data_IF_764981080999
#
_entry.id   IF_764981080999
#
_cell.length_a   1.000
_cell.length_b   1.000
_cell.length_c   1.000
_cell.angle_alpha   90.00
_cell.angle_beta   90.00
_cell.angle_gamma   90.00
#
_symmetry.space_group_name_H-M   'P 1'
#
loop_
_entity.id
_entity.type
_entity.pdbx_description
1 polymer ?
#
# COMPACT_ATOMS: atom_id res chain seq x y z
N UNK A 1 -17.51 4.49 -12.86
CA UNK A 1 -15.58 5.29 -12.80
C UNK A 1 -15.24 5.90 -11.90
N UNK A 2 -15.27 5.26 -10.73
CA UNK A 2 -14.53 5.68 -9.36
C UNK A 2 -13.57 6.04 -10.08
N UNK A 3 -13.07 7.53 -9.06
CA UNK A 3 -11.44 7.90 -9.60
C UNK A 3 -10.30 6.89 -9.00
N UNK A 4 -9.99 6.40 -10.17
CA UNK A 4 -9.02 5.41 -9.40
C UNK A 4 -7.71 6.21 -8.81
N UNK A 5 -7.87 7.63 -8.94
CA UNK A 5 -6.38 8.16 -8.72
C UNK A 5 -6.92 8.57 -7.37
N UNK A 6 -5.57 7.74 -6.48
CA UNK A 6 -5.40 7.85 -5.19
C UNK A 6 -3.68 7.99 -4.35
N UNK A 7 -2.92 8.27 -3.16
CA UNK A 7 -1.90 8.58 -3.21
C UNK A 7 -0.62 7.23 -3.66
N UNK A 8 -1.93 5.90 -2.89
CA UNK A 8 -1.02 4.49 -3.58
C UNK A 8 -1.07 4.57 -5.40
N UNK A 9 -2.16 4.72 -5.88
CA UNK A 9 -2.24 4.56 -7.29
C UNK A 9 -0.62 5.43 -7.66
N UNK A 10 -0.78 6.44 -7.36
CA UNK A 10 0.67 7.62 -7.54
C UNK A 10 1.78 6.84 -7.27
N UNK A 11 1.87 6.16 -5.99
CA UNK A 11 2.86 5.07 -6.13
C UNK A 11 3.19 4.19 -6.87
N UNK A 12 2.41 3.35 -7.16
CA UNK A 12 2.22 2.32 -8.24
C UNK A 12 2.64 2.74 -9.59
N UNK A 13 2.33 3.57 -10.13
CA UNK A 13 2.43 4.74 -11.12
C UNK A 13 4.08 4.81 -11.45
N UNK A 14 4.61 5.47 -10.36
CA UNK A 14 5.88 6.03 -10.08
C UNK A 14 6.78 5.06 -10.52
N UNK A 15 6.50 4.03 -9.51
CA UNK A 15 7.39 2.94 -9.05
C UNK A 15 7.73 2.11 -10.50
N UNK A 16 6.82 1.66 -11.07
CA UNK A 16 6.42 1.28 -12.40
C UNK A 16 7.30 1.90 -13.63
N UNK A 17 7.03 2.89 -13.78
CA UNK A 17 7.86 3.74 -14.84
C UNK A 17 9.43 4.51 -14.19
N UNK A 18 9.65 3.82 -13.13
CA UNK A 18 10.78 4.28 -12.90
C UNK A 18 12.22 3.50 -12.70
N UNK A 19 11.48 2.11 -13.03
CA UNK A 19 12.23 0.61 -12.82
C UNK A 19 11.95 -0.06 -13.94
N UNK A 20 10.92 -0.70 -14.02
CA UNK A 20 10.05 -1.72 -14.93
C UNK A 20 10.16 -1.22 -16.64
N UNK A 21 9.23 0.01 -15.96
CA UNK A 21 8.77 0.84 -17.47
C UNK A 21 9.97 1.89 -17.94
N UNK A 22 11.03 2.41 -17.31
CA UNK A 22 11.93 3.38 -17.48
C UNK A 22 12.16 4.03 -18.66
N UNK A 23 12.29 3.59 -19.59
CA UNK A 23 12.18 4.01 -21.37
C UNK A 23 11.23 4.41 -21.38
N UNK A 24 9.67 4.62 -20.91
CA UNK A 24 8.50 5.32 -21.12
C UNK A 24 8.57 6.25 -20.30
N UNK A 25 9.41 6.62 -18.87
CA UNK A 25 9.38 7.62 -18.14
C UNK A 25 9.04 9.46 -18.97
N UNK A 26 9.50 9.52 -19.28
CA UNK A 26 9.26 11.00 -19.87
C UNK A 26 7.93 10.62 -20.58
N UNK A 27 7.54 9.71 -21.10
CA UNK A 27 6.01 9.98 -21.77
C UNK A 27 4.69 9.73 -20.44
N UNK A 28 5.45 8.57 -20.09
CA UNK A 28 4.47 8.69 -18.57
C UNK A 28 5.16 9.54 -17.10
N UNK A 29 4.82 10.62 -16.82
CA UNK A 29 5.71 11.39 -16.12
C UNK A 29 4.48 12.30 -15.42
N UNK A 30 3.25 11.76 -15.49
CA UNK A 30 1.97 12.41 -14.71
C UNK A 30 0.88 11.53 -14.85
N UNK A 31 0.77 10.88 -13.69
CA UNK A 31 -0.30 10.26 -13.48
C UNK A 31 -1.99 10.59 -13.19
N UNK A 32 -1.67 12.47 -13.21
CA UNK A 32 -3.26 13.14 -13.59
C UNK A 32 -3.57 13.48 -14.63
N UNK A 33 -2.23 14.04 -15.46
CA UNK A 33 -2.86 14.02 -17.15
C UNK A 33 -2.80 12.86 -17.57
N UNK A 34 -2.47 11.60 -17.24
CA UNK A 34 -2.21 10.33 -18.14
C UNK A 34 -2.17 9.32 -17.59
N UNK A 35 -3.35 9.43 -16.59
CA UNK A 35 -4.01 7.84 -16.08
C UNK A 35 -4.20 6.87 -16.84
N UNK A 36 -3.12 5.53 -15.99
CA UNK A 36 -3.62 4.35 -17.04
C UNK A 36 -4.86 3.71 -16.46
N UNK A 37 -5.95 3.40 -17.27
CA UNK A 37 -7.21 3.19 -17.11
C UNK A 37 -7.42 1.57 -17.43
N UNK A 38 -6.55 1.07 -18.10
CA UNK A 38 -6.30 -0.75 -18.16
C UNK A 38 -6.12 -1.25 -16.50
N UNK A 39 -6.69 -1.80 -16.10
CA UNK A 39 -6.68 -2.42 -14.70
C UNK A 39 -5.78 -3.58 -14.66
N UNK A 40 -5.64 -4.06 -15.53
CA UNK A 40 -4.39 -5.49 -15.84
C UNK A 40 -3.38 -4.67 -16.09
N UNK A 41 -3.32 -3.75 -16.68
CA UNK A 41 -1.61 -3.00 -16.93
C UNK A 41 -0.57 -3.07 -16.16
N UNK A 42 -0.90 -3.23 -14.95
CA UNK A 42 -0.08 -3.18 -13.54
C UNK A 42 0.26 -4.70 -13.36
N UNK A 43 -0.64 -5.49 -14.14
CA UNK A 43 -0.27 -7.49 -13.58
C UNK A 43 0.81 -7.92 -14.17
N UNK A 44 1.26 -7.15 -15.27
CA UNK A 44 2.31 -7.45 -16.25
C UNK A 44 3.77 -7.06 -15.74
N UNK A 45 4.26 -6.35 -14.49
CA UNK A 45 5.01 -5.59 -13.64
C UNK A 45 5.97 -6.91 -13.38
N UNK A 46 6.87 -6.59 -13.60
CA UNK A 46 8.01 -7.45 -13.31
C UNK A 46 9.00 -6.80 -12.41
N UNK A 47 7.90 -6.73 -11.24
CA UNK A 47 8.77 -5.94 -10.22
C UNK A 47 8.15 -6.59 -8.87
N UNK A 48 8.62 -7.57 -7.86
CA UNK A 48 7.80 -7.48 -6.68
C UNK A 48 7.60 -6.75 -5.91
N UNK A 49 8.65 -5.66 -5.98
CA UNK A 49 7.88 -4.56 -5.17
C UNK A 49 6.42 -3.45 -5.58
N UNK A 50 6.34 -3.82 -7.13
CA UNK A 50 5.23 -2.96 -7.69
C UNK A 50 4.34 -3.88 -7.43
N UNK A 51 4.25 -5.12 -7.64
CA UNK A 51 3.12 -5.87 -7.44
C UNK A 51 2.86 -6.23 -5.71
N UNK A 52 3.65 -5.83 -5.00
CA UNK A 52 3.19 -5.66 -3.30
C UNK A 52 2.52 -4.33 -3.27
N UNK A 53 2.74 -3.56 -3.92
CA UNK A 53 2.52 -2.47 -3.88
C UNK A 53 0.48 -2.54 -4.36
N UNK A 54 0.76 -3.22 -5.50
CA UNK A 54 -0.63 -3.16 -6.64
C UNK A 54 -1.57 -3.88 -5.69
N UNK A 55 -1.22 -5.04 -4.58
CA UNK A 55 -2.02 -5.54 -3.94
C UNK A 55 -2.61 -5.06 -2.94
N UNK A 56 -1.69 -4.10 -2.37
CA UNK A 56 -2.43 -3.23 -1.37
C UNK A 56 -3.15 -2.13 -1.77
N UNK A 57 -2.80 -1.51 -2.66
CA UNK A 57 -4.18 -0.83 -3.31
C UNK A 57 -5.22 -1.25 -3.92
N UNK A 58 -5.11 -2.60 -4.40
CA UNK A 58 -6.54 -3.30 -4.86
C UNK A 58 -7.10 -3.83 -3.21
N UNK A 59 -6.45 -3.71 -2.40
CA UNK A 59 -7.12 -4.15 -1.37
C UNK A 59 -7.78 -3.18 -0.51
N UNK A 60 -6.88 -2.10 -0.94
CA UNK A 60 -7.66 -0.50 0.05
C UNK A 60 -8.77 -0.44 -1.05
N UNK A 61 -8.91 -0.39 -2.11
CA UNK A 61 -9.76 -0.19 -3.15
C UNK A 61 -11.37 -1.37 -2.72
N UNK A 62 -11.04 -2.48 -2.80
CA UNK A 62 -12.41 -3.55 -2.69
C UNK A 62 -12.84 -3.15 -0.91
N UNK A 63 -12.22 -3.09 0.03
CA UNK A 63 -12.97 -2.48 1.20
C UNK A 63 -13.49 -1.04 1.15
N UNK A 64 -12.52 0.17 -0.30
CA UNK A 64 -13.73 1.07 -0.11
C UNK A 64 -15.07 0.85 -0.73
N UNK A 65 -14.81 0.07 -1.94
CA UNK A 65 -16.20 -0.40 -2.31
C UNK A 65 -17.18 -0.78 -1.69
N UNK A 66 -16.72 -1.45 -0.86
CA UNK A 66 -17.43 -2.91 0.32
C UNK A 66 -18.35 -1.07 1.05
N UNK A 67 -17.66 -0.69 2.08
CA UNK A 67 -18.06 0.43 2.70
C UNK A 67 -18.70 1.47 1.57
N UNK A 68 -18.40 1.98 0.79
CA UNK A 68 -19.80 2.83 -0.16
C UNK A 68 -20.58 2.23 -0.38
N UNK A 69 -20.84 0.54 -0.83
CA UNK A 69 -22.06 0.04 -1.18
C UNK A 69 -23.08 -0.16 0.33
N UNK A 70 -22.36 -0.09 1.56
CA UNK A 70 -23.26 -0.51 2.83
C UNK A 70 -23.58 1.20 3.23
N UNK A 71 -23.42 2.20 2.70
CA UNK A 71 -23.36 3.56 3.38
C UNK A 71 -24.58 4.33 2.06
N UNK A 72 -24.30 3.78 0.98
CA UNK A 72 -24.76 4.39 0.17
C UNK A 72 -24.17 5.73 -0.82
N UNK A 73 -22.94 5.56 -0.70
CA UNK A 73 -21.79 6.66 -0.88
C UNK A 73 -22.36 6.54 -2.87
N UNK A 74 -22.64 7.90 -2.99
CA UNK A 74 -21.56 8.22 -4.43
C UNK A 74 -20.45 8.73 -4.68
N UNK A 75 -19.50 8.35 -4.98
CA UNK A 75 -18.34 8.48 -4.72
C UNK A 75 -18.03 9.94 -5.50
N UNK A 76 -18.92 10.35 -6.84
CA UNK A 76 -19.11 11.58 -7.64
C UNK A 76 -19.30 12.96 -6.97
N UNK A 77 -20.43 12.47 -6.66
CA UNK A 77 -21.29 13.35 -5.80
C UNK A 77 -20.77 13.65 -4.62
N UNK A 78 -20.66 12.67 -3.36
CA UNK A 78 -20.34 12.44 -1.95
C UNK A 78 -18.34 13.33 -1.85
N UNK A 79 -17.68 13.12 -3.15
CA UNK A 79 -16.20 13.62 -3.67
C UNK A 79 -16.39 14.93 -3.58
N UNK A 80 -17.20 16.33 -4.07
CA UNK A 80 -17.61 17.06 -4.22
C UNK A 80 -18.21 18.15 -2.78
N UNK A 81 -18.88 16.98 -1.76
CA UNK A 81 -19.01 18.00 -0.92
C UNK A 81 -18.39 18.21 0.13
N UNK A 82 -18.29 19.54 -0.07
CA UNK A 82 -17.10 20.36 1.56
C UNK A 82 -17.30 19.82 2.55
N UNK A 83 -18.21 19.20 2.99
CA UNK A 83 -18.58 18.49 4.36
C UNK A 83 -18.25 17.52 4.53
N UNK A 84 -17.97 16.26 3.63
CA UNK A 84 -17.57 15.25 3.25
C UNK A 84 -15.85 15.38 3.13
N UNK A 85 -15.47 16.13 2.27
CA UNK A 85 -14.04 16.65 2.41
C UNK A 85 -13.15 16.76 3.63
N UNK A 86 -14.13 17.98 3.82
CA UNK A 86 -13.01 18.00 5.67
C UNK A 86 -13.36 16.74 6.39
N UNK A 87 -14.24 16.06 6.32
CA UNK A 87 -14.38 15.17 7.73
C UNK A 87 -13.38 14.04 6.90
N UNK A 88 -13.27 13.86 5.66
CA UNK A 88 -12.15 12.88 5.45
C UNK A 88 -11.00 13.23 5.83
N UNK A 89 -10.86 14.41 5.81
CA UNK A 89 -9.30 15.27 6.28
C UNK A 89 -8.98 15.06 7.43
N UNK A 90 -9.71 14.20 8.68
CA UNK A 90 -9.38 14.36 9.98
C UNK A 90 -8.55 13.65 10.63
N UNK A 91 -8.13 12.19 10.05
CA UNK A 91 -7.45 11.68 9.99
C UNK A 91 -6.59 11.03 8.88
N UNK A 92 -6.33 12.27 7.76
CA UNK A 92 -5.54 12.03 6.73
C UNK A 92 -4.24 11.67 6.98
N UNK A 93 -3.87 9.95 6.61
CA UNK A 93 -2.21 9.56 6.68
C UNK A 93 -1.35 10.87 5.71
N UNK A 94 -0.04 10.92 6.37
CA UNK A 94 1.02 12.09 5.66
C UNK A 94 1.02 11.65 4.58
N UNK A 95 0.97 12.59 3.56
CA UNK A 95 0.86 12.48 1.64
C UNK A 95 2.29 12.87 1.50
N UNK A 96 3.04 11.74 0.72
CA UNK A 96 4.62 12.30 0.19
C UNK A 96 4.29 13.07 -0.60
N UNK A 97 4.61 13.98 -0.74
CA UNK A 97 5.00 15.21 -1.83
C UNK A 97 5.90 14.79 -2.90
N UNK A 98 5.51 15.47 -3.79
CA UNK A 98 6.48 15.36 -5.20
C UNK A 98 7.43 14.01 -5.39
N UNK A 99 6.61 12.65 -5.28
CA UNK A 99 6.46 11.62 -5.99
C UNK A 99 7.62 11.33 -7.07
N UNK A 100 6.82 12.33 -8.45
CA UNK A 100 8.38 12.57 -9.37
C UNK A 100 9.82 13.13 -9.45
N UNK A 101 9.45 13.57 -8.14
CA UNK A 101 11.19 13.79 -7.40
C UNK A 101 11.78 13.00 -7.00
N UNK A 102 11.67 12.43 -6.76
CA UNK A 102 12.09 10.66 -5.44
C UNK A 102 12.56 9.80 -6.83
N UNK A 103 13.51 9.37 -6.13
CA UNK A 103 14.20 8.03 -6.84
C UNK A 103 13.75 6.52 -6.05
N UNK A 104 13.52 5.82 -7.24
CA UNK A 104 12.99 4.25 -6.73
C UNK A 104 12.87 4.10 -5.52
N UNK A 105 14.54 4.14 -5.01
CA UNK A 105 15.15 3.35 -3.68
C UNK A 105 14.57 4.67 -2.56
N UNK A 106 14.31 5.79 -2.64
CA UNK A 106 13.49 6.81 -1.85
C UNK A 106 12.41 6.51 -1.73
N UNK A 107 11.65 6.20 -2.98
CA UNK A 107 9.92 6.08 -3.30
C UNK A 107 9.65 4.75 -2.76
N UNK A 108 10.15 3.36 -2.09
CA UNK A 108 10.08 2.37 -1.81
C UNK A 108 9.62 2.79 -0.60
N UNK A 109 10.94 3.62 0.34
CA UNK A 109 10.77 4.23 2.10
C UNK A 109 9.54 4.86 2.08
N UNK A 110 9.48 5.50 1.01
CA UNK A 110 8.02 6.57 1.36
C UNK A 110 6.91 5.74 1.01
N UNK A 111 6.75 4.50 0.47
CA UNK A 111 5.49 4.06 0.24
C UNK A 111 5.31 3.04 1.55
N UNK A 112 6.70 2.51 1.98
CA UNK A 112 6.62 2.05 3.59
C UNK A 112 5.77 2.51 4.30
N UNK A 113 5.94 3.96 4.64
CA UNK A 113 5.92 4.72 5.87
C UNK A 113 4.69 4.97 5.45
N UNK A 114 4.25 5.43 3.91
CA UNK A 114 2.57 5.46 4.11
C UNK A 114 1.58 4.64 4.01
N UNK A 115 2.29 3.51 3.73
CA UNK A 115 0.83 2.35 4.27
C UNK A 115 0.90 2.04 5.43
N UNK A 116 2.20 2.40 6.58
CA UNK A 116 2.39 2.13 7.54
C UNK A 116 1.22 3.34 8.81
N UNK A 117 1.62 4.49 8.36
CA UNK A 117 0.44 5.56 8.31
C UNK A 117 -0.79 5.74 8.12
N UNK A 118 -0.82 4.52 6.83
CA UNK A 118 -2.65 4.26 6.40
C UNK A 118 -2.91 3.55 7.25
N UNK A 119 -2.55 2.57 7.83
CA UNK A 119 -2.70 1.34 8.74
C UNK A 119 -3.22 1.85 9.85
N UNK A 120 -2.45 2.66 10.48
CA UNK A 120 -2.41 3.67 11.71
C UNK A 120 -3.89 4.27 12.00
N UNK A 121 -3.92 5.16 10.59
CA UNK A 121 -5.34 5.93 10.52
C UNK A 121 -6.63 4.93 10.93
N UNK A 122 -6.57 3.57 10.28
CA UNK A 122 -7.46 2.98 9.73
C UNK A 122 -7.74 2.51 11.61
N UNK A 123 -6.79 1.82 12.07
CA UNK A 123 -6.95 2.12 13.32
C UNK A 123 -7.64 2.87 14.15
N UNK A 124 -7.33 4.30 14.17
CA UNK A 124 -7.69 5.18 14.86
C UNK A 124 -9.28 5.28 14.53
N UNK A 125 -9.80 4.90 13.27
CA UNK A 125 -11.28 5.01 12.89
C UNK A 125 -11.83 3.66 13.46
N UNK A 126 -11.09 2.76 13.84
CA UNK A 126 -11.77 1.50 14.09
C UNK A 126 -11.32 1.88 15.67
N UNK A 127 -10.83 2.58 16.21
CA UNK A 127 -11.23 2.83 17.79
C UNK A 127 -12.21 4.03 18.04
N UNK A 128 -13.01 4.53 16.63
CA UNK A 128 -13.80 5.94 16.77
C UNK A 128 -14.82 4.96 16.73
N UNK A 129 -15.41 4.32 16.13
CA UNK A 129 -16.41 3.19 15.45
C UNK A 129 -16.81 2.78 16.70
N UNK A 130 -16.10 1.86 17.41
CA UNK A 130 -15.56 1.27 18.97
C UNK A 130 -16.12 1.90 19.88
N UNK A 131 -16.04 3.49 19.96
CA UNK A 131 -16.23 4.28 20.83
C UNK A 131 -17.48 4.75 20.75
N UNK A 132 -17.84 5.15 20.18
CA UNK A 132 -19.87 5.62 19.02
C UNK A 132 -20.93 4.52 19.72
N UNK A 133 -20.32 3.05 19.75
CA UNK A 133 -20.73 2.37 20.02
C UNK A 133 -21.23 1.51 21.26
N UNK A 134 -19.53 1.50 21.86
CA UNK A 134 -19.90 1.60 23.45
C UNK A 134 -19.49 2.54 24.47
N UNK A 135 -20.67 2.99 25.11
CA UNK A 135 -20.50 4.12 25.68
C UNK A 135 -19.73 4.25 26.56
N UNK A 136 -18.37 3.60 26.65
CA UNK A 136 -17.22 3.45 27.81
C UNK A 136 -15.96 4.23 27.24
N UNK A 137 -15.88 5.32 27.89
CA UNK A 137 -14.49 5.96 27.75
C UNK A 137 -13.11 5.30 28.02
N UNK A 138 -13.22 4.30 29.37
CA UNK A 138 -12.20 3.65 29.88
C UNK A 138 -11.47 3.05 29.06
N UNK A 139 -12.15 1.83 28.36
CA UNK A 139 -11.20 1.12 27.31
C UNK A 139 -10.74 1.41 26.02
N UNK A 140 -10.56 3.11 25.56
CA UNK A 140 -10.30 3.54 24.75
C UNK A 140 -8.72 4.05 25.37
N UNK A 141 -8.57 4.21 26.50
CA UNK A 141 -7.36 5.00 27.33
C UNK A 141 -6.46 3.78 27.00
N UNK A 142 -6.55 2.31 27.12
CA UNK A 142 -5.83 1.46 26.90
C UNK A 142 -5.31 0.71 25.59
N UNK A 143 -6.12 1.34 24.85
CA UNK A 143 -6.39 1.00 23.33
C UNK A 143 -4.97 1.27 22.41
N UNK A 144 -5.10 2.99 23.01
CA UNK A 144 -4.03 4.05 22.49
C UNK A 144 -1.85 2.98 23.01
N UNK A 145 -2.52 2.43 23.91
CA UNK A 145 -0.94 2.34 24.79
C UNK A 145 -0.35 0.86 24.34
N UNK A 146 -1.58 0.08 24.30
CA UNK A 146 -0.79 -1.53 23.37
C UNK A 146 -0.32 -1.61 21.90
N UNK A 147 0.92 -2.48 22.12
CA UNK A 147 1.38 -2.80 20.74
C UNK A 147 0.60 -3.69 20.20
N UNK A 148 0.69 -3.45 18.63
CA UNK A 148 0.59 -4.12 17.24
C UNK A 148 -1.20 -4.75 17.23
N UNK A 149 -1.10 -6.43 17.72
CA UNK A 149 -2.38 -7.18 17.44
C UNK A 149 -2.91 -7.41 18.71
N UNK A 150 -2.22 -6.73 20.15
CA UNK A 150 -3.04 -6.93 21.27
C UNK A 150 -4.09 -5.75 21.11
N UNK A 151 -3.58 -4.39 20.57
CA UNK A 151 -4.53 -3.53 20.61
C UNK A 151 -5.80 -3.89 19.58
N UNK A 152 -5.78 -4.76 18.86
CA UNK A 152 -7.33 -5.42 17.53
C UNK A 152 -8.67 -6.31 18.84
N UNK A 153 -7.23 -6.64 20.09
CA UNK A 153 -8.13 -7.23 20.86
C UNK A 153 -10.02 -6.65 21.49
N UNK A 154 -9.31 -5.22 21.71
CA UNK A 154 -10.33 -4.19 22.14
C UNK A 154 -11.03 -3.77 21.92
N UNK A 155 -10.77 -3.67 20.19
CA UNK A 155 -12.16 -3.36 19.33
C UNK A 155 -13.03 -3.99 19.33
N UNK A 156 -14.18 -3.11 19.14
CA UNK A 156 -15.86 -4.06 18.89
C UNK A 156 -15.79 -4.87 17.61
N UNK A 157 -15.49 -6.41 17.72
CA UNK A 157 -15.45 -7.13 16.87
C UNK A 157 -17.36 -7.09 16.27
N UNK A 158 -18.13 -6.93 16.89
CA UNK A 158 -19.54 -6.97 16.87
C UNK A 158 -20.07 -6.08 15.84
N UNK A 159 -19.21 -5.25 16.06
CA UNK A 159 -19.42 -4.16 14.68
C UNK A 159 -18.96 -4.37 13.06
N UNK A 160 -19.79 -4.74 12.05
CA UNK A 160 -19.62 -5.21 11.25
C UNK A 160 -18.15 -4.32 10.55
N UNK A 161 -18.18 -2.67 10.23
CA UNK A 161 -17.10 -1.66 9.93
C UNK A 161 -15.82 -1.60 10.80
N UNK A 162 -16.22 -2.15 11.98
CA UNK A 162 -14.75 -2.73 12.93
C UNK A 162 -14.51 -3.81 12.47
N UNK A 163 -14.77 -4.87 12.32
CA UNK A 163 -14.90 -6.00 11.71
C UNK A 163 -13.72 -5.71 10.16
N UNK A 164 -14.64 -5.07 9.26
CA UNK A 164 -13.76 -4.99 8.13
C UNK A 164 -12.50 -4.48 8.18
N UNK A 165 -12.67 -2.94 9.35
CA UNK A 165 -11.28 -2.34 9.07
C UNK A 165 -10.35 -3.63 9.67
N UNK A 166 -10.44 -4.20 10.67
CA UNK A 166 -9.41 -5.05 10.86
C UNK A 166 -9.17 -6.39 10.12
N UNK A 167 -10.02 -6.59 9.03
CA UNK A 167 -9.49 -7.46 8.20
C UNK A 167 -8.70 -6.96 6.79
N UNK A 168 -9.04 -5.33 6.51
CA UNK A 168 -8.06 -4.74 5.74
C UNK A 168 -6.21 -4.42 6.39
N UNK A 169 -6.90 -4.01 7.70
CA UNK A 169 -5.53 -3.83 8.70
C UNK A 169 -4.39 -4.86 8.78
N UNK A 170 -5.17 -6.37 8.77
CA UNK A 170 -4.38 -7.75 9.36
C UNK A 170 -3.83 -8.13 7.49
N UNK A 171 -4.23 -7.89 6.51
CA UNK A 171 -4.15 -7.93 5.28
C UNK A 171 -2.68 -7.10 5.13
N UNK A 172 -3.12 -5.54 5.25
CA UNK A 172 -2.41 -4.70 4.81
C UNK A 172 -0.79 -4.69 5.52
N UNK A 173 -0.65 -5.27 7.10
CA UNK A 173 0.41 -5.66 7.96
C UNK A 173 1.03 -6.77 7.18
N UNK A 174 0.42 -7.69 6.60
CA UNK A 174 1.10 -8.60 6.36
C UNK A 174 2.31 -8.15 4.68
N UNK A 175 1.63 -7.95 4.13
CA UNK A 175 1.82 -6.90 3.03
C UNK A 175 3.09 -6.36 3.11
N UNK A 176 2.68 -4.62 4.33
CA UNK A 176 4.05 -4.39 4.87
C UNK A 176 4.92 -4.60 5.17
N UNK A 177 5.14 -5.73 5.78
CA UNK A 177 6.54 -6.86 6.01
C UNK A 177 7.01 -7.22 4.94
N UNK A 178 5.97 -8.10 3.99
CA UNK A 178 6.65 -8.73 2.66
C UNK A 178 7.18 -7.16 2.37
N UNK A 179 6.61 -6.40 2.06
CA UNK A 179 7.62 -5.24 1.71
C UNK A 179 8.85 -4.58 2.06
N UNK A 180 8.89 -4.98 3.41
CA UNK A 180 10.34 -4.63 4.35
C UNK A 180 10.88 -5.44 3.94
N UNK A 181 11.07 -7.18 4.10
CA UNK A 181 11.59 -7.58 3.40
C UNK A 181 12.76 -7.06 2.49
N UNK A 182 11.97 -6.63 0.84
CA UNK A 182 12.35 -6.33 -0.03
C UNK A 182 13.21 -4.92 -0.21
N UNK A 183 12.67 -4.06 1.05
CA UNK A 183 13.37 -3.11 1.39
C UNK A 183 14.67 -3.31 2.23
N UNK A 184 14.53 -4.48 3.29
CA UNK A 184 15.49 -4.09 4.09
C UNK A 184 16.73 -5.65 4.35
N UNK A 185 16.36 -6.37 3.63
CA UNK A 185 17.21 -7.64 3.07
C UNK A 185 18.33 -7.07 2.03
N UNK A 186 19.66 -6.89 2.33
CA UNK A 186 20.49 -7.46 0.92
C UNK A 186 20.39 -8.12 -0.05
N UNK A 187 20.60 -8.00 -1.61
CA UNK A 187 20.39 -9.15 -2.28
C UNK A 187 21.18 -10.23 -1.98
N UNK A 188 20.95 -11.25 -1.20
CA UNK A 188 21.86 -12.38 -1.36
C UNK A 188 21.34 -13.39 -2.82
N UNK A 189 20.77 -13.10 -3.79
CA UNK A 189 19.96 -13.81 -4.64
C UNK A 189 21.38 -13.80 -6.04
N UNK A 190 22.14 -12.49 -5.67
CA UNK A 190 23.01 -12.14 -7.03
C UNK A 190 24.16 -13.08 -7.26
N UNK A 191 24.40 -14.17 -6.05
CA UNK A 191 26.22 -15.10 -6.34
C UNK A 191 25.53 -16.18 -6.88
N UNK A 192 24.90 -17.26 -6.56
CA UNK A 192 24.59 -18.46 -7.06
C UNK A 192 24.36 -18.68 -8.68
N UNK A 193 24.46 -17.40 -9.06
CA UNK A 193 24.62 -17.96 -11.09
C UNK A 193 25.52 -17.66 -11.91
N UNK A 194 26.66 -17.07 -10.89
CA UNK A 194 27.70 -16.76 -11.93
C UNK A 194 29.01 -17.68 -11.81
N UNK A 195 28.66 -18.74 -10.63
CA UNK A 195 29.67 -19.85 -10.47
C UNK A 195 29.81 -21.11 -11.12
N UNK A 196 28.91 -21.41 -11.51
CA UNK A 196 29.17 -22.35 -12.98
C UNK A 196 29.28 -22.43 -14.54
N UNK A 197 30.27 -21.82 -15.04
CA UNK A 197 31.29 -22.71 -16.34
C UNK A 197 32.44 -22.27 -16.27
N UNK A 198 33.47 -22.25 -15.47
CA UNK A 198 34.50 -22.38 -16.08
C UNK A 198 35.41 -23.85 -15.64
N UNK A 199 35.03 -24.43 -16.17
CA UNK A 199 35.77 -25.58 -15.97
C UNK A 199 36.98 -25.92 -17.59
N UNK A 200 38.22 -25.58 -17.07
CA UNK A 200 38.98 -25.69 -17.60
C UNK A 200 39.24 -27.38 -18.79
N UNK A 201 39.34 -27.07 -19.86
CA UNK A 201 39.98 -28.15 -20.89
C UNK A 201 41.42 -27.97 -21.19
N UNK A 202 41.67 -27.79 -20.48
CA UNK A 202 43.45 -28.24 -21.14
C UNK A 202 44.37 -29.55 -20.91
N UNK A 203 44.25 -29.89 -21.98
CA UNK A 203 45.54 -30.89 -21.78
C UNK A 203 45.10 -32.78 -21.74
N UNK A 204 45.34 -32.88 -22.48
CA UNK A 204 46.76 -34.53 -22.98
C UNK A 204 46.31 -35.26 -24.60
N UNK A 205 47.22 -34.56 -25.19
CA UNK A 205 48.07 -35.43 -25.40
C UNK A 205 49.13 -35.35 -26.98
N UNK A 206 50.46 -35.02 -26.33
CA UNK A 206 51.77 -35.40 -27.66
C UNK A 206 51.45 -36.83 -27.99
N UNK A 207 52.37 -36.87 -28.91
CA UNK A 207 52.97 -37.70 -28.98
C UNK A 207 52.79 -38.25 -31.15
#
# INVERSE_FOLDING_TARGET
>A
MSSVHSDFYEFVYYLTFKKAFRQYYSEFNDPWELPIEDGNFFDEVDDPFVQSCLKAFTKIGETKAELNAWFGIDEYEDGQTAKYVFEGMRFKPYQSFYKRAKSYKKLKLCYERSLAEFIHSLFLYACAFTAQRNKVPLLLKKQFNLPNDEAFRLLNRDDDQVALLIGLMKELKKILNELRLLIYTPNIAVKMQSGKSNVDSKGANKK
#
